data_IF_785499897373
#
_entry.id   IF_785499897373
#
_cell.length_a   1.000
_cell.length_b   1.000
_cell.length_c   1.000
_cell.angle_alpha   90.00
_cell.angle_beta   90.00
_cell.angle_gamma   90.00
#
_symmetry.space_group_name_H-M   'P 1'
#
loop_
_entity.id
_entity.type
_entity.pdbx_description
1 polymer ?
#
# COMPACT_ATOMS: atom_id res chain seq x y z
N UNK A 1 2.46 14.99 -21.29
CA UNK A 1 3.11 13.90 -20.71
C UNK A 1 2.14 12.68 -19.88
N UNK A 2 1.61 11.78 -20.27
CA UNK A 2 1.52 10.57 -19.52
C UNK A 2 2.27 9.84 -19.36
N UNK A 3 2.24 10.07 -17.77
CA UNK A 3 3.04 9.53 -16.75
C UNK A 3 2.69 8.48 -16.40
N UNK A 4 2.93 6.88 -16.86
CA UNK A 4 3.10 5.52 -16.66
C UNK A 4 3.20 5.01 -15.45
N UNK A 5 2.62 5.78 -14.29
CA UNK A 5 3.03 5.81 -13.22
C UNK A 5 1.45 4.75 -12.32
N UNK A 6 2.42 3.61 -12.13
CA UNK A 6 1.63 2.24 -12.13
C UNK A 6 1.43 2.06 -10.36
N UNK A 7 0.60 1.77 -9.82
CA UNK A 7 0.10 1.12 -8.55
C UNK A 7 1.30 0.62 -7.65
N UNK A 8 1.87 -0.43 -8.77
CA UNK A 8 2.50 -1.64 -7.89
C UNK A 8 4.12 -0.67 -7.51
N UNK A 9 4.11 0.36 -8.36
CA UNK A 9 5.53 1.18 -7.89
C UNK A 9 5.69 2.57 -7.41
N UNK A 10 4.04 2.71 -6.78
CA UNK A 10 3.96 4.05 -6.28
C UNK A 10 4.40 3.81 -5.01
N UNK A 11 4.73 2.49 -4.24
CA UNK A 11 5.80 3.04 -2.65
C UNK A 11 6.64 3.03 -2.90
N UNK A 12 7.67 2.36 -3.69
CA UNK A 12 9.28 2.88 -4.53
C UNK A 12 9.16 4.31 -4.67
N UNK A 13 8.08 5.06 -5.69
CA UNK A 13 8.32 6.16 -6.00
C UNK A 13 7.99 7.48 -5.22
N UNK A 14 7.13 6.95 -4.12
CA UNK A 14 7.00 7.42 -2.72
C UNK A 14 8.02 7.78 -1.50
N UNK A 15 9.10 7.03 -2.21
CA UNK A 15 10.74 6.56 -1.20
C UNK A 15 10.15 5.44 -0.12
N UNK A 16 8.97 4.95 -0.07
CA UNK A 16 8.85 3.86 0.86
C UNK A 16 9.60 1.80 0.02
N UNK A 17 10.35 1.86 0.92
CA UNK A 17 11.38 0.54 0.08
C UNK A 17 10.98 -0.31 1.86
N UNK A 18 10.47 -1.93 1.38
CA UNK A 18 10.86 -2.50 2.15
C UNK A 18 11.93 -3.13 2.57
N UNK A 19 12.44 -2.84 3.81
CA UNK A 19 13.38 -4.34 4.20
C UNK A 19 13.23 -5.29 3.60
N UNK A 20 14.73 -6.21 4.30
CA UNK A 20 14.01 -8.01 3.99
C UNK A 20 13.53 -8.57 4.83
N UNK A 21 13.43 -7.86 6.66
CA UNK A 21 12.56 -8.46 7.56
C UNK A 21 10.88 -7.84 6.79
N UNK A 22 10.36 -7.23 6.79
CA UNK A 22 8.97 -6.25 5.90
C UNK A 22 9.01 -7.21 5.38
N UNK A 23 9.49 -7.55 3.70
CA UNK A 23 9.07 -8.24 2.33
C UNK A 23 8.89 -9.86 3.04
N UNK A 24 9.21 -10.57 4.19
CA UNK A 24 9.03 -11.68 4.90
C UNK A 24 7.93 -11.61 5.51
N UNK A 25 7.51 -10.68 5.84
CA UNK A 25 6.26 -10.47 7.05
C UNK A 25 5.00 -10.38 5.70
N UNK A 26 5.12 -9.54 5.03
CA UNK A 26 4.28 -9.35 3.68
C UNK A 26 3.85 -10.60 3.64
N UNK A 27 5.12 -11.30 2.99
CA UNK A 27 5.14 -12.25 2.49
C UNK A 27 4.20 -13.82 3.17
N UNK A 28 4.46 -13.17 4.43
CA UNK A 28 3.70 -14.51 5.15
C UNK A 28 2.48 -14.27 5.51
N UNK A 29 2.18 -12.62 5.57
CA UNK A 29 0.80 -12.19 5.20
C UNK A 29 0.12 -12.46 4.10
N UNK A 30 0.68 -12.63 3.21
CA UNK A 30 -0.19 -12.86 1.74
C UNK A 30 -0.46 -14.38 2.20
N UNK A 31 0.87 -15.11 2.25
CA UNK A 31 0.44 -16.86 2.33
C UNK A 31 -1.28 -17.16 3.77
N UNK A 32 -0.82 -16.14 4.53
CA UNK A 32 -2.16 -16.61 5.35
C UNK A 32 -3.61 -16.35 4.42
N UNK A 33 -3.19 -15.11 4.14
CA UNK A 33 -4.86 -14.48 3.69
C UNK A 33 -5.15 -15.54 2.51
N UNK A 34 -4.30 -16.34 1.26
CA UNK A 34 -4.35 -17.23 0.58
C UNK A 34 -4.46 -18.62 1.24
N UNK A 35 -4.38 -18.92 2.43
CA UNK A 35 -5.00 -19.89 2.84
C UNK A 35 -3.88 -21.42 2.59
N UNK A 36 -2.39 -20.42 2.64
CA UNK A 36 -1.41 -21.41 2.01
C UNK A 36 -0.29 -21.51 3.21
N UNK A 37 -0.63 -20.96 4.66
CA UNK A 37 -0.58 -20.92 6.13
C UNK A 37 -1.04 -20.67 7.14
N UNK A 38 -0.96 -21.04 8.01
CA UNK A 38 -1.85 -21.01 9.23
C UNK A 38 -1.10 -19.74 10.17
N UNK A 39 -2.43 -19.24 10.45
CA UNK A 39 -1.64 -17.70 11.23
C UNK A 39 -2.44 -16.52 11.63
N UNK A 40 -2.85 -15.59 12.70
CA UNK A 40 -3.31 -14.78 12.77
C UNK A 40 -3.19 -13.65 12.16
N UNK A 41 -4.13 -13.07 11.25
CA UNK A 41 -4.17 -11.96 10.12
C UNK A 41 -3.63 -10.79 10.54
N UNK A 42 -4.43 -10.82 12.02
CA UNK A 42 -4.28 -9.35 12.94
C UNK A 42 -2.94 -9.34 13.68
N UNK A 43 -2.54 -9.85 14.12
CA UNK A 43 -1.38 -10.12 14.54
C UNK A 43 -0.01 -10.00 13.48
N UNK A 44 -0.10 -10.78 12.60
CA UNK A 44 1.03 -9.97 11.49
C UNK A 44 0.87 -8.68 10.59
N UNK A 45 -0.26 -8.64 10.69
CA UNK A 45 -0.39 -7.09 9.95
C UNK A 45 -0.10 -5.92 11.32
N UNK A 46 -0.65 -5.95 12.22
CA UNK A 46 0.07 -5.07 13.29
C UNK A 46 2.08 -5.07 13.51
N UNK A 47 2.18 -6.29 12.97
CA UNK A 47 3.90 -6.68 13.16
C UNK A 47 4.44 -5.87 12.00
N UNK A 48 3.55 -6.18 10.96
CA UNK A 48 4.15 -5.33 9.71
C UNK A 48 4.15 -3.78 9.60
N UNK A 49 2.97 -3.48 10.17
CA UNK A 49 2.39 -2.07 10.13
C UNK A 49 3.62 -1.04 11.24
N UNK A 50 4.01 -1.79 12.30
CA UNK A 50 4.60 -1.07 13.33
C UNK A 50 6.16 -1.46 12.63
N UNK A 51 6.86 -1.93 12.14
CA UNK A 51 7.97 -2.13 11.78
C UNK A 51 8.20 -1.25 10.57
N UNK A 52 6.89 -1.48 9.92
CA UNK A 52 6.79 -0.60 8.36
C UNK A 52 6.78 0.94 8.66
N UNK A 53 6.03 1.69 9.97
CA UNK A 53 6.17 2.68 10.48
C UNK A 53 7.14 3.48 10.72
N UNK A 54 8.30 2.48 11.80
CA UNK A 54 9.95 2.50 12.02
C UNK A 54 10.40 3.12 10.91
N UNK A 55 10.58 2.30 9.73
CA UNK A 55 10.92 2.64 8.72
C UNK A 55 10.71 3.89 7.68
N UNK A 56 9.49 4.75 8.27
CA UNK A 56 9.07 5.73 7.61
C UNK A 56 9.01 7.01 8.80
N UNK A 57 9.62 6.82 9.96
CA UNK A 57 9.85 7.43 11.04
C UNK A 57 11.62 7.42 10.49
N UNK A 58 12.49 6.62 10.00
CA UNK A 58 13.53 7.17 9.92
C UNK A 58 13.92 8.61 8.91
N UNK A 59 12.90 8.80 8.71
CA UNK A 59 13.38 9.76 7.56
C UNK A 59 13.22 11.35 8.54
N UNK A 60 14.56 11.92 8.14
CA UNK A 60 14.84 12.95 8.65
C UNK A 60 13.55 14.41 8.26
N UNK A 61 13.74 14.48 7.00
CA UNK A 61 13.40 15.07 5.92
C UNK A 61 12.12 15.22 6.20
N UNK A 62 10.90 16.14 6.90
CA UNK A 62 9.30 16.31 6.81
C UNK A 62 8.78 15.61 5.61
N UNK A 63 9.36 16.16 4.33
CA UNK A 63 8.81 15.56 3.15
C UNK A 63 8.75 14.39 2.39
N UNK A 64 9.68 14.00 2.79
CA UNK A 64 10.29 12.39 2.05
C UNK A 64 9.63 11.56 3.21
N UNK A 65 9.25 12.08 4.58
CA UNK A 65 8.28 11.43 5.78
C UNK A 65 7.51 10.93 5.03
N UNK A 66 6.45 12.33 4.73
CA UNK A 66 5.33 12.43 4.40
C UNK A 66 4.92 11.41 2.82
N UNK A 67 5.89 11.43 2.63
CA UNK A 67 5.66 10.66 1.11
C UNK A 67 5.82 9.28 1.05
N UNK A 68 6.87 9.11 2.37
CA UNK A 68 6.89 7.49 2.21
C UNK A 68 5.67 6.86 3.30
N UNK A 69 4.89 7.69 4.36
CA UNK A 69 3.38 7.08 4.76
C UNK A 69 2.63 7.25 3.93
N UNK A 70 2.49 7.56 2.31
CA UNK A 70 0.98 7.58 1.62
C UNK A 70 2.23 5.89 0.80
N UNK A 71 3.40 5.86 0.53
CA UNK A 71 3.77 4.87 0.18
C UNK A 71 3.84 3.31 0.80
N UNK A 72 3.69 3.96 2.04
CA UNK A 72 3.28 2.04 3.18
C UNK A 72 1.61 2.66 2.66
N UNK A 73 0.84 3.05 2.49
CA UNK A 73 -0.67 3.13 2.56
C UNK A 73 -0.79 1.82 1.29
N UNK A 74 0.18 2.63 0.15
CA UNK A 74 -0.34 1.82 -1.09
C UNK A 74 0.28 0.51 -0.77
N UNK A 75 1.48 0.31 -0.12
CA UNK A 75 2.15 -1.26 -0.04
C UNK A 75 1.02 -2.11 0.81
N UNK A 76 0.28 -1.86 1.60
CA UNK A 76 -0.67 -2.50 2.52
C UNK A 76 -1.84 -2.70 1.64
N UNK A 77 -1.93 -1.53 0.57
CA UNK A 77 -3.57 -2.15 0.08
C UNK A 77 -2.61 -2.92 -1.20
N UNK A 78 -1.73 -2.81 -1.58
CA UNK A 78 -0.91 -4.34 -2.59
C UNK A 78 -1.32 -5.82 -2.24
N UNK A 79 -0.79 -5.51 -0.59
CA UNK A 79 -0.77 -6.92 -0.01
C UNK A 79 -1.93 -7.44 0.29
N UNK A 80 -2.77 -7.02 0.53
CA UNK A 80 -4.26 -7.28 0.20
C UNK A 80 -4.78 -7.54 -1.08
N UNK A 81 -4.20 -6.88 -2.09
CA UNK A 81 -4.88 -7.29 -3.34
C UNK A 81 -4.24 -8.84 -3.74
N UNK A 82 -2.86 -9.10 -3.65
CA UNK A 82 -1.87 -10.42 -3.89
C UNK A 82 -2.52 -11.06 -3.03
N UNK A 83 -3.11 -11.26 -1.87
CA UNK A 83 -3.87 -12.05 -0.84
C UNK A 83 -5.24 -12.28 -1.05
N UNK A 84 -5.52 -11.84 -2.24
CA UNK A 84 -7.03 -11.98 -2.95
C UNK A 84 -7.91 -11.61 -2.30
N UNK A 85 -7.84 -10.75 -1.73
CA UNK A 85 -8.53 -9.45 -0.54
C UNK A 85 -8.98 -8.42 -1.47
N UNK A 86 -9.70 -8.54 -2.41
CA UNK A 86 -9.90 -7.22 -3.11
C UNK A 86 -10.52 -5.86 -2.99
N UNK A 87 -12.09 -6.48 -2.17
CA UNK A 87 -12.79 -5.59 -1.31
C UNK A 87 -11.32 -4.35 -0.23
N UNK A 88 -10.84 -5.58 0.85
CA UNK A 88 -10.30 -4.44 1.25
C UNK A 88 -9.03 -3.85 0.81
N UNK A 89 -8.49 -4.25 -0.39
CA UNK A 89 -7.91 -3.27 -1.15
C UNK A 89 -8.32 -2.59 -1.88
N UNK A 90 -9.28 -2.02 -2.18
CA UNK A 90 -10.13 -0.86 -2.84
C UNK A 90 -10.73 -0.19 -1.54
N UNK A 91 -10.75 -0.47 -0.12
CA UNK A 91 -10.65 0.47 0.67
C UNK A 91 -9.74 0.85 1.61
N UNK A 92 -8.67 0.14 1.20
CA UNK A 92 -7.18 1.17 1.53
C UNK A 92 -6.56 1.82 0.87
N UNK A 93 -7.01 1.66 -0.68
CA UNK A 93 -7.21 2.57 -1.60
C UNK A 93 -7.41 3.64 -1.50
N UNK A 94 -8.56 3.88 -0.95
CA UNK A 94 -9.67 4.90 -0.91
C UNK A 94 -9.05 5.87 0.02
N UNK A 95 -8.40 5.26 1.30
CA UNK A 95 -7.69 5.83 2.30
C UNK A 95 -6.26 6.25 1.57
N UNK A 96 -5.14 5.54 0.72
CA UNK A 96 -4.14 6.08 0.51
C UNK A 96 -4.91 7.39 -0.51
N UNK A 97 -5.22 7.54 -1.09
CA UNK A 97 -6.12 8.65 -1.74
C UNK A 97 -6.19 9.67 -1.52
N UNK A 98 -7.43 9.74 -0.22
CA UNK A 98 -7.55 10.38 0.61
C UNK A 98 -5.96 11.49 1.22
N UNK A 99 -5.47 10.46 1.61
CA UNK A 99 -4.25 10.57 2.27
C UNK A 99 -3.30 11.41 1.52
N UNK A 100 -2.84 11.12 0.15
CA UNK A 100 -2.51 11.66 -0.68
C UNK A 100 -2.99 12.77 -1.07
N UNK A 101 -4.48 13.14 -1.46
CA UNK A 101 -4.84 14.19 -1.37
C UNK A 101 -4.33 15.56 -0.38
N UNK A 102 -4.61 14.67 1.11
CA UNK A 102 -4.51 16.04 1.94
C UNK A 102 -3.62 16.78 1.98
N UNK A 103 -2.12 15.87 1.58
CA UNK A 103 -0.81 15.82 1.56
C UNK A 103 -0.63 16.63 0.45
N UNK A 104 -1.38 16.46 -0.54
CA UNK A 104 -1.13 17.98 -1.92
C UNK A 104 -0.16 16.66 -3.15
N UNK A 105 -0.17 15.58 -3.08
CA UNK A 105 0.26 14.96 -4.21
C UNK A 105 -0.77 14.43 -5.06
N UNK A 106 -0.67 15.41 -5.89
CA UNK A 106 -2.25 15.50 -6.85
C UNK A 106 -2.03 14.11 -8.01
N UNK A 107 -0.62 13.75 -8.54
CA UNK A 107 -0.72 13.13 -9.44
C UNK A 107 -0.38 11.75 -8.74
N UNK A 108 -0.38 11.55 -7.66
CA UNK A 108 -0.22 9.95 -6.73
C UNK A 108 -1.94 9.79 -5.95
N UNK A 109 -2.50 10.65 -6.00
CA UNK A 109 -3.78 10.64 -5.82
C UNK A 109 -4.52 10.59 -7.15
N UNK A 110 -4.06 10.79 -8.31
CA UNK A 110 -4.81 10.94 -9.85
C UNK A 110 -4.53 8.97 -9.84
N UNK A 111 -3.36 8.77 -9.61
CA UNK A 111 -2.99 7.63 -10.28
C UNK A 111 -3.60 6.31 -9.00
N UNK A 112 -4.21 6.62 -8.05
CA UNK A 112 -4.37 5.38 -6.87
C UNK A 112 -6.37 6.08 -7.62
N UNK A 113 -6.52 6.91 -7.64
CA UNK A 113 -8.40 7.06 -8.40
C UNK A 113 -8.15 6.57 -9.81
N UNK A 114 -7.60 6.23 -10.38
CA UNK A 114 -7.31 5.52 -11.87
C UNK A 114 -7.35 4.36 -11.66
N UNK A 115 -6.87 3.46 -10.72
CA UNK A 115 -6.63 2.25 -10.23
C UNK A 115 -7.80 2.28 -9.85
N UNK A 116 -8.33 2.67 -8.57
CA UNK A 116 -9.83 2.02 -8.26
C UNK A 116 -10.83 2.44 -9.35
N UNK A 117 -10.91 3.17 -10.07
CA UNK A 117 -12.32 2.87 -11.23
C UNK A 117 -11.89 1.64 -12.08
N UNK A 118 -10.51 1.18 -12.49
CA UNK A 118 -10.38 0.61 -13.58
C UNK A 118 -11.08 -0.89 -12.51
N UNK A 119 -10.71 -1.07 -10.98
CA UNK A 119 -10.80 -2.46 -10.94
C UNK A 119 -12.69 -2.58 -10.37
N UNK A 120 -13.46 -1.17 -10.09
CA UNK A 120 -14.78 -1.21 -10.10
C UNK A 120 -15.50 -1.27 -11.34
N UNK A 121 -14.70 -0.57 -12.47
CA UNK A 121 -15.51 -1.41 -13.49
C UNK A 121 -15.59 -2.60 -14.30
N UNK A 122 -14.20 -3.00 -13.71
CA UNK A 122 -14.15 -5.05 -14.10
C UNK A 122 -14.84 -5.59 -12.74
N UNK A 123 -15.73 -5.27 -12.11
CA UNK A 123 -16.22 -5.87 -11.02
C UNK A 123 -17.67 -6.29 -11.65
N UNK A 124 -18.24 -4.96 -12.28
CA UNK A 124 -19.97 -5.26 -12.90
C UNK A 124 -19.76 -6.43 -14.05
N UNK A 125 -19.19 -7.17 -14.13
CA UNK A 125 -18.74 -7.41 -15.85
C UNK A 125 -19.12 -9.26 -15.21
#
# INVERSE_FOLDING_TARGET
>A
MISTLRIDHLPRVLGFVETDDLIQIREGWIAVMLGKREGNISDIVTRYQCLAEQVVDGYKEHEARRKAQVGLLVQMALARRDGGRLGHFLDDLKDAQIDAQGKGFVDVAVCIRDTIRKFEVKGKG
#
